data_IF_808065579970
#
_entry.id   IF_808065579970
#
_cell.length_a   1.000
_cell.length_b   1.000
_cell.length_c   1.000
_cell.angle_alpha   90.00
_cell.angle_beta   90.00
_cell.angle_gamma   90.00
#
_symmetry.space_group_name_H-M   'P 1'
#
loop_
_entity.id
_entity.type
_entity.pdbx_description
1 polymer ?
#
# COMPACT_ATOMS: atom_id res chain seq x y z
N UNK A 1 40.13 18.74 14.99
CA UNK A 1 40.11 17.78 13.80
C UNK A 1 38.84 17.09 14.37
N UNK A 2 38.05 16.56 13.37
CA UNK A 2 37.22 15.91 13.29
C UNK A 2 37.30 14.80 12.57
N UNK A 3 37.21 13.22 13.26
CA UNK A 3 37.10 12.29 13.18
C UNK A 3 35.76 11.45 12.44
N UNK A 4 36.59 11.12 10.66
CA UNK A 4 35.38 10.93 9.98
C UNK A 4 35.77 9.17 9.75
N UNK A 5 34.47 8.82 10.52
CA UNK A 5 34.72 7.27 11.00
C UNK A 5 33.93 6.90 9.45
N UNK A 6 34.67 6.10 8.51
CA UNK A 6 34.80 5.15 7.48
C UNK A 6 33.24 4.02 7.94
N UNK A 7 32.05 4.15 7.90
CA UNK A 7 31.23 2.63 7.88
C UNK A 7 31.40 1.62 6.84
N UNK A 8 32.36 1.57 5.79
CA UNK A 8 32.53 0.86 5.07
C UNK A 8 33.31 -0.31 5.50
N UNK A 9 32.60 -0.97 7.10
CA UNK A 9 32.78 -2.08 7.46
C UNK A 9 32.73 -3.21 6.13
N UNK A 10 32.97 -4.01 5.76
CA UNK A 10 32.68 -5.33 4.43
C UNK A 10 31.16 -5.93 4.48
N UNK A 11 30.59 -4.76 3.58
CA UNK A 11 29.59 -5.48 3.81
C UNK A 11 29.42 -7.15 2.53
N UNK A 12 29.53 -7.98 3.09
CA UNK A 12 28.92 -9.11 2.40
C UNK A 12 28.46 -9.38 1.47
N UNK A 13 28.37 -9.74 0.21
CA UNK A 13 27.47 -9.47 -0.64
C UNK A 13 26.43 -10.68 -0.52
N UNK A 14 25.70 -10.36 0.86
CA UNK A 14 24.21 -10.97 1.33
C UNK A 14 23.39 -10.57 0.19
N UNK A 15 22.51 -11.27 -0.59
CA UNK A 15 21.59 -11.57 -1.83
C UNK A 15 20.59 -10.40 -0.71
N UNK A 16 20.63 -9.57 -1.95
CA UNK A 16 19.67 -8.36 -1.58
C UNK A 16 18.02 -8.80 -0.73
N UNK A 17 17.87 -8.67 0.48
CA UNK A 17 16.68 -9.39 1.47
C UNK A 17 15.32 -9.38 0.98
N UNK A 18 15.32 -8.17 0.06
CA UNK A 18 14.04 -8.05 -1.42
C UNK A 18 13.85 -9.26 -2.12
N UNK A 19 15.05 -9.79 -2.68
CA UNK A 19 15.05 -10.94 -3.43
C UNK A 19 14.38 -11.98 -3.28
N UNK A 20 15.13 -12.03 -2.06
CA UNK A 20 14.99 -13.10 -1.09
C UNK A 20 13.78 -13.09 -0.65
N UNK A 21 13.03 -12.68 0.00
CA UNK A 21 11.60 -12.22 -0.33
C UNK A 21 10.82 -12.40 -1.19
N UNK A 22 11.32 -11.99 -2.82
CA UNK A 22 10.48 -12.16 -3.53
C UNK A 22 10.51 -13.30 -4.50
N UNK A 23 11.81 -14.00 -4.21
CA UNK A 23 11.95 -15.33 -4.19
C UNK A 23 11.13 -16.23 -3.78
N UNK A 24 10.63 -15.80 -2.41
CA UNK A 24 9.65 -16.91 -1.81
C UNK A 24 8.37 -16.77 -1.83
N UNK A 25 7.71 -15.49 -2.59
CA UNK A 25 6.11 -15.70 -2.31
C UNK A 25 6.01 -15.16 -4.17
N UNK A 26 6.88 -15.30 -4.79
CA UNK A 26 6.74 -15.13 -6.30
C UNK A 26 5.68 -15.69 -6.85
N UNK A 27 5.45 -16.93 -7.02
CA UNK A 27 3.97 -17.90 -7.45
C UNK A 27 2.49 -16.97 -6.49
N UNK A 28 2.74 -16.54 -5.82
CA UNK A 28 1.30 -16.25 -5.00
C UNK A 28 1.39 -14.69 -5.22
N UNK A 29 2.61 -13.84 -5.31
CA UNK A 29 2.42 -12.51 -5.99
C UNK A 29 1.77 -12.16 -7.51
N UNK A 30 2.10 -13.61 -8.18
CA UNK A 30 1.42 -13.29 -9.74
C UNK A 30 0.37 -13.75 -9.44
N UNK A 31 -0.64 -14.66 -8.63
CA UNK A 31 -1.76 -14.39 -8.18
C UNK A 31 -2.36 -13.26 -7.59
N UNK A 32 -1.91 -12.80 -6.73
CA UNK A 32 -2.63 -11.81 -6.18
C UNK A 32 -2.77 -10.74 -7.55
N UNK A 33 -1.78 -10.25 -8.50
CA UNK A 33 -1.58 -9.22 -9.41
C UNK A 33 -2.86 -9.39 -10.45
N UNK A 34 -3.25 -11.08 -10.42
CA UNK A 34 -4.11 -11.53 -11.33
C UNK A 34 -5.49 -10.98 -10.20
N UNK A 35 -6.00 -11.38 -8.75
CA UNK A 35 -6.94 -10.99 -8.33
C UNK A 35 -7.10 -9.44 -8.42
N UNK A 36 -5.98 -8.84 -8.01
CA UNK A 36 -6.37 -7.20 -8.45
C UNK A 36 -6.73 -6.99 -9.83
N UNK A 37 -6.43 -7.03 -10.66
CA UNK A 37 -7.22 -7.16 -11.93
C UNK A 37 -8.53 -7.56 -12.48
N UNK A 38 -8.96 -8.64 -12.02
CA UNK A 38 -9.82 -9.50 -11.69
C UNK A 38 -10.89 -8.36 -11.13
N UNK A 39 -10.85 -7.80 -9.96
CA UNK A 39 -11.99 -7.13 -8.95
C UNK A 39 -11.88 -5.75 -9.19
N UNK A 40 -10.55 -5.37 -10.58
CA UNK A 40 -11.09 -4.26 -11.05
C UNK A 40 -12.02 -4.45 -12.14
N UNK A 41 -12.56 -4.95 -12.70
CA UNK A 41 -13.54 -5.16 -13.81
C UNK A 41 -14.84 -4.13 -13.00
N UNK A 42 -14.96 -3.99 -14.44
CA UNK A 42 -16.63 -2.61 -13.89
C UNK A 42 -16.82 -2.16 -15.47
N UNK A 43 -18.45 -2.02 -15.88
CA UNK A 43 -18.68 -1.37 -16.46
C UNK A 43 -18.25 0.09 -16.97
N UNK A 44 -17.83 0.13 -16.20
CA UNK A 44 -17.36 2.00 -16.24
C UNK A 44 -15.91 2.27 -16.58
N UNK A 45 -15.68 2.52 -17.85
CA UNK A 45 -14.33 2.02 -18.30
C UNK A 45 -13.44 2.80 -17.33
N UNK A 46 -13.42 4.08 -17.19
CA UNK A 46 -12.42 4.83 -15.98
C UNK A 46 -11.78 3.87 -15.19
N UNK A 47 -12.27 3.00 -14.51
CA UNK A 47 -12.27 2.18 -13.13
C UNK A 47 -10.71 1.06 -13.76
N UNK A 48 -11.19 0.48 -15.02
CA UNK A 48 -10.01 -0.59 -15.15
C UNK A 48 -8.76 0.07 -15.93
N UNK A 49 -9.21 1.40 -16.87
CA UNK A 49 -8.05 1.93 -17.11
C UNK A 49 -7.42 2.79 -16.08
N UNK A 50 -7.38 3.12 -14.76
CA UNK A 50 -6.34 3.52 -13.64
C UNK A 50 -5.97 2.21 -13.39
N UNK A 51 -7.19 1.61 -12.87
CA UNK A 51 -6.28 -0.40 -12.81
C UNK A 51 -5.04 -0.41 -13.39
N UNK A 52 -4.93 -0.49 -14.86
CA UNK A 52 -3.79 -0.36 -15.51
C UNK A 52 -2.84 0.64 -15.46
N UNK A 53 -2.51 1.06 -15.04
CA UNK A 53 -2.03 2.65 -14.62
C UNK A 53 -1.31 2.49 -13.39
N UNK A 54 -2.13 1.69 -12.31
CA UNK A 54 -1.61 1.43 -11.00
C UNK A 54 -0.67 0.01 -10.97
N UNK A 55 -0.90 -0.74 -12.15
CA UNK A 55 -0.09 -1.99 -11.87
C UNK A 55 1.05 -1.68 -12.87
N UNK A 56 1.03 -0.75 -13.81
CA UNK A 56 2.10 -0.34 -14.66
C UNK A 56 3.33 0.71 -14.47
N UNK A 57 2.64 1.27 -13.42
CA UNK A 57 2.98 2.36 -12.36
C UNK A 57 4.84 1.43 -11.58
N UNK A 58 4.20 0.46 -11.56
CA UNK A 58 4.79 -0.45 -10.84
C UNK A 58 4.72 -0.36 -9.08
N UNK A 59 5.97 -1.15 -8.10
CA UNK A 59 5.94 -0.65 -7.21
C UNK A 59 6.70 -1.73 -6.42
N UNK A 60 7.08 -1.81 -5.21
CA UNK A 60 7.74 -2.89 -4.96
C UNK A 60 6.88 -3.90 -4.24
N UNK A 61 6.07 -3.68 -3.72
CA UNK A 61 4.36 -5.11 -4.01
C UNK A 61 4.79 -5.26 -2.40
N UNK A 62 5.97 -4.64 -1.40
CA UNK A 62 6.36 -4.41 -0.15
C UNK A 62 4.96 -5.20 1.07
N UNK A 63 3.92 -4.56 0.94
CA UNK A 63 2.75 -4.96 1.82
C UNK A 63 1.94 -6.52 0.85
N UNK A 64 2.17 -6.74 0.23
CA UNK A 64 1.39 -8.14 -0.37
C UNK A 64 2.09 -8.94 -0.15
N UNK A 65 3.46 -8.48 -0.19
CA UNK A 65 5.04 -9.89 -0.09
C UNK A 65 4.65 -9.84 1.36
N UNK A 66 4.48 -9.00 2.53
CA UNK A 66 4.36 -9.29 3.94
C UNK A 66 3.60 -10.01 4.52
N UNK A 67 2.39 -10.01 3.89
CA UNK A 67 0.74 -10.24 4.07
C UNK A 67 1.10 -12.34 3.80
N UNK A 68 1.88 -12.02 2.36
CA UNK A 68 1.78 -13.90 2.21
C UNK A 68 3.30 -14.51 2.58
N UNK A 69 4.12 -14.04 3.23
CA UNK A 69 5.44 -14.38 3.84
C UNK A 69 4.64 -14.69 5.16
N UNK A 70 3.95 -13.64 6.16
CA UNK A 70 3.57 -13.99 7.24
C UNK A 70 2.37 -15.06 7.10
N UNK A 71 1.37 -15.34 6.38
CA UNK A 71 0.61 -16.66 5.83
C UNK A 71 1.38 -17.89 6.32
N UNK A 72 2.50 -17.73 5.13
CA UNK A 72 3.81 -19.11 5.18
C UNK A 72 4.19 -19.59 6.20
N UNK A 73 4.43 -18.09 7.07
CA UNK A 73 5.57 -18.52 8.33
C UNK A 73 4.33 -18.93 9.64
N UNK A 74 3.30 -18.29 9.60
CA UNK A 74 2.18 -19.53 10.20
C UNK A 74 1.60 -20.57 9.88
N UNK A 75 2.25 -21.43 8.70
CA UNK A 75 2.07 -22.67 8.29
C UNK A 75 1.12 -22.81 7.35
N UNK A 76 0.20 -21.22 6.59
CA UNK A 76 -0.68 -21.27 5.75
C UNK A 76 -0.16 -21.23 4.49
N UNK A 77 0.33 -22.29 4.22
CA UNK A 77 0.91 -22.66 2.24
C UNK A 77 -0.14 -22.85 1.35
N UNK A 78 -1.18 -23.17 1.48
CA UNK A 78 -2.02 -23.18 0.26
C UNK A 78 -3.11 -22.70 0.36
N UNK A 79 -3.77 -22.62 -0.90
CA UNK A 79 -5.15 -21.93 -0.99
C UNK A 79 -5.10 -20.45 -1.22
N UNK A 80 -6.36 -20.02 -1.50
CA UNK A 80 -6.80 -18.49 -1.82
C UNK A 80 -6.63 -17.34 -0.89
N UNK A 81 -6.85 -17.60 0.27
CA UNK A 81 -6.76 -17.04 1.62
C UNK A 81 -6.18 -15.65 1.31
N UNK A 82 -4.50 -16.10 1.57
CA UNK A 82 -3.45 -15.06 1.56
C UNK A 82 -3.59 -14.62 0.33
N UNK A 83 -3.84 -14.82 -0.79
CA UNK A 83 -3.92 -13.88 -1.90
C UNK A 83 -4.62 -12.69 -1.87
N UNK A 84 -5.93 -13.75 -1.98
CA UNK A 84 -7.07 -12.55 -1.11
C UNK A 84 -6.94 -10.99 -0.50
N UNK A 85 -6.21 -11.82 0.74
CA UNK A 85 -5.95 -10.59 1.46
C UNK A 85 -4.77 -9.68 1.25
N UNK A 86 -3.85 -10.39 0.69
CA UNK A 86 -2.72 -9.38 0.29
C UNK A 86 -3.46 -8.63 -0.86
N UNK A 87 -4.11 -9.22 -1.40
CA UNK A 87 -4.95 -8.26 -2.78
C UNK A 87 -6.00 -7.26 -2.25
N UNK A 88 -6.39 -7.37 -0.91
CA UNK A 88 -6.90 -6.05 -0.30
C UNK A 88 -6.17 -5.40 0.32
N UNK A 89 -5.32 -6.09 1.09
CA UNK A 89 -4.17 -4.85 1.30
C UNK A 89 -3.33 -3.73 0.48
N UNK A 90 -3.65 -4.87 -1.07
CA UNK A 90 -2.47 -3.70 -1.91
C UNK A 90 -3.92 -2.30 -2.55
N UNK A 91 -5.30 -3.01 -2.39
CA UNK A 91 -6.37 -2.32 -2.44
C UNK A 91 -6.36 -1.00 -1.28
N UNK A 92 -6.29 -1.07 -0.31
CA UNK A 92 -6.52 -0.10 0.70
C UNK A 92 -5.08 0.95 0.73
N UNK A 93 -3.80 0.21 0.72
CA UNK A 93 -2.76 0.48 0.04
C UNK A 93 -2.99 1.93 -1.06
N UNK A 94 -3.51 1.04 -2.43
CA UNK A 94 -3.83 2.03 -3.57
C UNK A 94 -4.49 3.07 -3.27
N UNK A 95 -5.51 2.74 -2.72
CA UNK A 95 -6.76 4.04 -2.71
C UNK A 95 -6.04 5.21 -1.59
N UNK A 96 -5.46 5.01 -0.58
CA UNK A 96 -4.75 5.71 0.18
C UNK A 96 -4.02 6.76 -0.48
N UNK A 97 -3.01 6.09 -1.82
CA UNK A 97 -2.03 6.56 -2.55
C UNK A 97 -3.22 7.51 -3.09
N UNK A 98 -4.09 6.77 -3.60
CA UNK A 98 -5.04 7.71 -5.28
C UNK A 98 -5.39 9.45 -4.04
N UNK A 99 -5.63 9.42 -2.92
CA UNK A 99 -6.25 10.36 -1.94
C UNK A 99 -5.22 11.12 -1.98
N UNK A 100 -3.79 10.82 -1.36
CA UNK A 100 -2.99 11.27 -0.73
C UNK A 100 -2.63 12.29 -2.16
N UNK A 101 -2.07 11.57 -3.21
CA UNK A 101 -1.76 12.46 -4.51
C UNK A 101 -2.80 13.64 -4.70
N UNK A 102 -3.90 13.68 -4.38
CA UNK A 102 -4.76 14.77 -4.37
C UNK A 102 -4.96 15.84 -3.12
N UNK A 103 -4.86 15.65 -2.27
CA UNK A 103 -4.25 15.96 -0.89
C UNK A 103 -2.63 17.22 -1.16
N UNK A 104 -2.25 16.40 -1.83
CA UNK A 104 -0.59 17.02 -1.84
C UNK A 104 -0.62 17.57 -3.12
N UNK A 105 -1.55 17.74 -4.02
CA UNK A 105 -1.55 18.21 -5.45
C UNK A 105 -0.40 17.85 -6.01
N UNK A 106 -0.12 16.88 -5.82
CA UNK A 106 1.33 16.21 -6.64
C UNK A 106 1.22 16.21 -8.11
N UNK A 107 1.68 16.66 -8.94
CA UNK A 107 1.90 16.39 -10.68
C UNK A 107 2.76 14.76 -10.64
N UNK A 108 3.33 14.27 -10.12
CA UNK A 108 4.12 13.50 -10.18
C UNK A 108 4.50 12.23 -9.25
N UNK A 109 4.81 11.35 -9.67
CA UNK A 109 4.12 9.97 -9.16
C UNK A 109 5.47 9.10 -9.78
N UNK A 110 6.72 8.83 -9.13
CA UNK A 110 8.05 7.80 -9.45
C UNK A 110 8.20 8.19 -10.62
N UNK A 111 8.13 9.39 -10.88
CA UNK A 111 8.48 9.71 -12.39
C UNK A 111 7.54 9.22 -13.62
N UNK A 112 6.20 9.34 -12.91
CA UNK A 112 5.13 9.05 -14.41
C UNK A 112 4.36 10.56 -14.11
N UNK A 113 3.38 10.78 -14.74
CA UNK A 113 1.91 11.66 -13.86
C UNK A 113 1.31 11.06 -12.94
N UNK A 114 0.77 11.68 -12.19
CA UNK A 114 0.31 10.85 -10.89
C UNK A 114 -1.47 10.77 -11.20
N UNK A 115 -2.21 10.04 -10.51
CA UNK A 115 -3.25 9.92 -11.32
C UNK A 115 -4.16 10.78 -11.32
N UNK A 116 -4.21 12.04 -10.40
CA UNK A 116 -4.65 13.67 -10.65
C UNK A 116 -4.23 14.50 -11.78
N UNK A 117 -3.06 14.44 -12.24
CA UNK A 117 -2.47 14.94 -13.17
C UNK A 117 -3.35 14.85 -14.13
N UNK A 118 -3.36 13.07 -14.48
CA UNK A 118 -3.66 12.80 -16.04
C UNK A 118 -5.70 12.63 -15.76
N UNK A 119 -6.48 12.25 -14.59
CA UNK A 119 -7.41 12.67 -14.61
C UNK A 119 -8.32 13.56 -14.22
N UNK A 120 -8.06 13.80 -13.34
CA UNK A 120 -7.93 15.10 -11.96
C UNK A 120 -8.64 14.61 -10.98
N UNK A 121 -8.58 15.88 -9.97
CA UNK A 121 -8.64 15.29 -8.70
C UNK A 121 -10.34 14.48 -8.54
N UNK A 122 -11.57 14.37 -8.97
CA UNK A 122 -12.58 14.22 -8.77
C UNK A 122 -12.61 12.61 -9.13
N UNK A 123 -11.92 12.53 -10.54
CA UNK A 123 -11.50 10.76 -10.82
C UNK A 123 -10.76 10.13 -9.70
N UNK A 124 -9.59 10.76 -9.01
CA UNK A 124 -8.61 9.76 -8.43
C UNK A 124 -9.23 9.46 -6.97
N UNK A 125 -10.46 10.46 -6.26
CA UNK A 125 -11.27 10.52 -5.07
C UNK A 125 -12.02 9.36 -5.65
N UNK A 126 -12.75 9.45 -6.36
CA UNK A 126 -14.11 8.21 -6.65
C UNK A 126 -13.29 6.72 -7.04
N UNK A 127 -12.11 6.72 -7.60
CA UNK A 127 -11.50 5.14 -7.94
C UNK A 127 -10.65 5.09 -6.84
N UNK A 128 -10.24 5.86 -6.05
CA UNK A 128 -9.94 5.42 -4.39
C UNK A 128 -10.94 4.95 -3.76
N UNK A 129 -12.51 5.68 -3.69
CA UNK A 129 -13.28 4.98 -3.05
C UNK A 129 -13.65 4.09 -3.28
N UNK A 130 -13.66 2.90 -4.74
CA UNK A 130 -14.22 2.20 -5.32
C UNK A 130 -13.01 0.78 -5.23
N UNK A 131 -11.96 1.38 -5.06
CA UNK A 131 -10.91 0.24 -4.43
C UNK A 131 -10.81 -0.48 -3.27
N UNK A 132 -11.14 0.83 -2.37
CA UNK A 132 -11.07 0.76 -0.90
C UNK A 132 -12.81 0.30 -0.11
N UNK A 133 -14.13 0.72 -1.20
CA UNK A 133 -15.13 -0.25 -1.40
C UNK A 133 -14.98 -2.13 -1.87
N UNK A 134 -14.14 -2.39 -2.60
CA UNK A 134 -13.70 -3.71 -3.38
C UNK A 134 -12.65 -4.38 -2.08
N UNK A 135 -12.10 -3.62 -1.47
CA UNK A 135 -11.26 -4.27 -0.77
C UNK A 135 -12.26 -4.88 0.87
N UNK A 136 -13.19 -3.70 0.84
CA UNK A 136 -14.43 -4.27 2.11
C UNK A 136 -15.28 -5.79 1.46
N UNK A 137 -15.19 -5.71 0.12
CA UNK A 137 -16.09 -6.62 -0.48
C UNK A 137 -14.76 -8.31 -0.20
N UNK A 138 -13.90 -8.28 -0.66
CA UNK A 138 -12.81 -9.20 -0.36
C UNK A 138 -12.68 -9.30 1.53
N UNK A 139 -12.53 -8.67 2.26
CA UNK A 139 -12.85 -8.52 3.85
C UNK A 139 -13.88 -9.88 4.00
N UNK A 140 -14.91 -9.31 3.45
CA UNK A 140 -16.79 -10.00 3.65
C UNK A 140 -16.49 -11.45 3.30
N UNK A 141 -15.68 -11.58 2.14
CA UNK A 141 -16.04 -12.86 1.28
C UNK A 141 -14.66 -13.64 2.25
N UNK A 142 -13.63 -13.44 2.79
CA UNK A 142 -12.73 -13.78 3.87
C UNK A 142 -14.02 -14.42 4.93
N UNK A 143 -14.83 -14.01 5.10
CA UNK A 143 -15.57 -13.85 6.51
C UNK A 143 -15.18 -14.08 7.81
N UNK A 144 -14.03 -13.36 7.95
CA UNK A 144 -13.50 -13.85 9.27
C UNK A 144 -13.31 -12.33 9.49
N UNK A 145 -14.58 -12.10 11.07
CA UNK A 145 -14.77 -10.80 11.53
C UNK A 145 -13.56 -10.21 12.17
N UNK A 146 -12.48 -11.42 12.38
CA UNK A 146 -11.37 -10.82 13.10
C UNK A 146 -10.38 -10.12 12.35
N UNK A 147 -10.28 -10.64 11.20
CA UNK A 147 -9.44 -9.88 9.89
C UNK A 147 -10.49 -8.67 9.53
N UNK A 148 -11.43 -8.47 9.28
CA UNK A 148 -12.47 -7.47 8.80
C UNK A 148 -11.92 -6.44 10.05
N UNK A 149 -12.35 -6.60 11.60
CA UNK A 149 -12.29 -5.25 12.07
C UNK A 149 -10.57 -4.94 12.58
N UNK A 150 -9.59 -6.10 12.05
CA UNK A 150 -8.05 -5.85 11.99
C UNK A 150 -7.99 -4.48 10.88
N UNK A 151 -8.29 -4.87 9.61
CA UNK A 151 -8.48 -3.86 8.60
C UNK A 151 -8.72 -2.93 8.58
N UNK A 152 -10.02 -3.08 9.14
CA UNK A 152 -10.94 -1.61 9.05
C UNK A 152 -10.12 -0.33 10.28
N UNK A 153 -10.07 -0.81 11.26
CA UNK A 153 -9.00 -0.64 11.97
C UNK A 153 -7.77 0.08 11.47
N UNK A 154 -7.22 -0.68 10.80
CA UNK A 154 -5.51 0.08 10.58
C UNK A 154 -6.21 1.00 9.38
N UNK A 155 -7.24 0.86 8.49
CA UNK A 155 -8.06 1.92 7.89
C UNK A 155 -8.39 3.36 8.10
N UNK A 156 -8.80 3.26 9.55
CA UNK A 156 -9.49 4.43 10.42
C UNK A 156 -7.95 5.28 10.97
N UNK A 157 -6.91 4.19 11.32
CA UNK A 157 -5.86 5.15 11.85
C UNK A 157 -4.77 5.40 10.54
N UNK A 158 -5.28 4.96 9.93
CA UNK A 158 -3.96 5.88 8.17
C UNK A 158 -5.06 6.70 8.02
N UNK A 159 -6.69 7.29 7.67
CA UNK A 159 -6.78 8.15 7.06
C UNK A 159 -6.74 9.43 8.93
N UNK A 160 -6.53 9.29 9.96
CA UNK A 160 -6.26 9.82 11.12
C UNK A 160 -5.20 10.33 11.55
N UNK A 161 -3.86 9.43 11.15
CA UNK A 161 -2.94 9.98 10.54
C UNK A 161 -2.21 10.56 9.06
N UNK A 162 -3.28 10.97 8.65
CA UNK A 162 -3.06 11.92 6.97
C UNK A 162 -4.28 12.78 7.86
N UNK A 163 -4.84 13.15 8.74
CA UNK A 163 -5.31 14.25 9.38
C UNK A 163 -4.38 15.27 9.96
N UNK A 164 -3.78 14.34 10.88
CA UNK A 164 -2.88 14.97 11.83
C UNK A 164 -1.97 15.25 10.86
N UNK A 165 -1.25 14.64 10.02
CA UNK A 165 -0.26 15.32 8.98
C UNK A 165 -0.29 16.40 8.51
N UNK A 166 -2.38 16.79 8.54
CA UNK A 166 -2.60 17.54 7.87
C UNK A 166 -2.18 19.41 8.45
N UNK A 167 -2.84 18.86 9.96
CA UNK A 167 -2.61 19.94 11.15
C UNK A 167 -1.14 20.05 11.45
N UNK A 168 -0.10 19.18 11.46
CA UNK A 168 1.46 19.77 12.11
C UNK A 168 2.03 19.94 10.50
N UNK A 169 1.55 19.86 9.49
CA UNK A 169 2.46 20.28 8.43
C UNK A 169 2.67 22.00 8.19
N UNK A 170 3.67 22.16 7.91
CA UNK A 170 4.38 23.52 8.25
C UNK A 170 4.77 24.20 9.54
N UNK A 171 4.75 22.92 10.48
CA UNK A 171 4.92 23.62 11.99
C UNK A 171 6.26 23.15 12.73
N UNK A 172 6.99 24.12 12.15
CA UNK A 172 8.48 23.84 12.91
C UNK A 172 8.91 23.64 14.20
N UNK A 173 7.83 24.13 14.75
CA UNK A 173 7.36 23.08 16.75
C UNK A 173 7.49 22.09 16.96
N UNK A 174 6.84 20.92 15.45
CA UNK A 174 6.67 19.71 15.59
C UNK A 174 7.78 18.68 16.72
N UNK A 175 7.24 18.54 17.54
CA UNK A 175 8.24 17.62 18.14
C UNK A 175 8.43 16.27 18.03
N UNK A 176 9.59 15.63 17.82
CA UNK A 176 10.21 14.29 17.54
C UNK A 176 8.66 12.92 17.90
N UNK A 177 8.28 13.21 18.98
CA UNK A 177 7.12 12.48 19.37
C UNK A 177 6.04 12.49 18.49
N UNK A 178 5.67 13.67 18.03
CA UNK A 178 4.40 14.02 17.12
C UNK A 178 4.66 13.57 15.42
N UNK A 179 6.08 13.88 15.07
CA UNK A 179 6.42 13.26 13.71
C UNK A 179 6.11 11.49 13.68
N UNK A 180 6.67 10.89 15.01
CA UNK A 180 6.56 9.64 14.93
C UNK A 180 5.16 8.98 14.92
N UNK A 181 4.09 9.47 15.60
CA UNK A 181 3.01 9.64 15.82
C UNK A 181 2.34 9.35 14.18
N UNK A 182 2.30 10.61 13.33
CA UNK A 182 2.62 10.86 12.04
C UNK A 182 2.76 9.29 11.63
N UNK A 183 4.13 8.98 11.53
CA UNK A 183 4.26 7.66 10.72
C UNK A 183 3.79 6.92 10.93
N UNK A 184 3.32 6.18 12.40
CA UNK A 184 2.86 5.74 13.07
C UNK A 184 1.67 5.08 12.31
N UNK A 185 0.67 6.07 12.34
CA UNK A 185 -0.60 6.24 11.88
C UNK A 185 -0.73 6.09 10.40
N UNK A 186 -0.34 6.99 9.40
CA UNK A 186 -0.16 7.19 8.43
C UNK A 186 0.45 5.63 7.79
N UNK A 187 1.12 4.96 7.95
CA UNK A 187 2.65 4.46 7.62
C UNK A 187 2.55 2.69 8.12
N UNK A 188 2.74 2.69 9.14
CA UNK A 188 2.89 1.41 9.87
C UNK A 188 1.54 0.83 10.34
N UNK A 189 0.72 1.31 10.46
CA UNK A 189 -0.68 0.61 11.23
C UNK A 189 -1.07 -0.52 10.48
#
# INVERSE_FOLDING_TARGET
MAVVVSLEGEREKRADSLDVLLGLVKDDLERVNRTIVDRMHSPVALIPQLASHIIAAGGKRLRPMLTLASAKMCGYREGERSVKLAACVEFIHTATLLHDDVVDESDLRRGQESANAVWGNKASVLVGDFLFSRSFELMVEDGSLSVLAILSRASSVIAEGEVLQLITANDTGTSESSYLDVIRAKTAA
#
